data_IF_161926349292
#
_entry.id   IF_161926349292
#
_cell.length_a   1.000
_cell.length_b   1.000
_cell.length_c   1.000
_cell.angle_alpha   90.00
_cell.angle_beta   90.00
_cell.angle_gamma   90.00
#
_symmetry.space_group_name_H-M   'P 1'
#
loop_
_entity.id
_entity.type
_entity.pdbx_description
1 polymer ?
#
# COMPACT_ATOMS: atom_id res chain seq x y z
N UNK A 1 1.77 83.40 -3.28
CA UNK A 1 0.80 84.44 -4.09
C UNK A 1 0.59 82.68 -5.26
N UNK A 2 -0.74 82.34 -5.46
CA UNK A 2 -1.98 82.59 -5.85
C UNK A 2 -2.47 82.40 -6.89
N UNK A 3 -3.33 81.48 -7.08
CA UNK A 3 -3.96 81.41 -8.83
C UNK A 3 -4.31 79.91 -9.07
N UNK A 4 -5.75 79.59 -8.98
CA UNK A 4 -5.93 78.89 -9.74
C UNK A 4 -6.93 78.26 -10.77
N UNK A 5 -6.71 77.25 -11.57
CA UNK A 5 -7.51 77.15 -12.68
C UNK A 5 -7.79 75.55 -13.11
N UNK A 6 -9.06 75.09 -12.87
CA UNK A 6 -9.47 73.61 -13.52
C UNK A 6 -9.84 73.67 -14.74
N UNK A 7 -9.48 72.05 -15.08
CA UNK A 7 -10.61 71.87 -15.62
C UNK A 7 -10.81 70.46 -15.88
N UNK A 8 -12.13 70.61 -15.49
CA UNK A 8 -12.98 68.97 -15.83
C UNK A 8 -12.86 68.15 -16.63
N UNK A 9 -12.57 67.10 -16.24
CA UNK A 9 -12.93 65.87 -17.74
C UNK A 9 -14.33 64.99 -17.15
N UNK A 10 -15.50 65.14 -17.77
CA UNK A 10 -16.62 63.62 -17.12
C UNK A 10 -16.18 63.25 -18.27
N UNK A 11 -16.25 61.95 -17.92
CA UNK A 11 -16.80 60.44 -18.91
C UNK A 11 -16.99 59.51 -17.42
N UNK A 12 -18.26 59.34 -17.93
CA UNK A 12 -19.24 58.40 -17.64
C UNK A 12 -19.46 57.26 -18.36
N UNK A 13 -18.87 56.18 -19.13
CA UNK A 13 -20.09 55.45 -19.14
C UNK A 13 -19.11 54.21 -20.48
N UNK A 14 -19.59 52.89 -19.69
CA UNK A 14 -19.49 51.47 -20.30
C UNK A 14 -18.29 51.02 -20.91
N UNK A 15 -18.66 49.74 -20.13
CA UNK A 15 -18.48 48.38 -20.83
C UNK A 15 -16.59 48.11 -21.60
N UNK A 16 -17.26 46.86 -20.89
CA UNK A 16 -16.27 45.38 -21.89
C UNK A 16 -15.08 45.08 -22.23
N UNK A 17 -14.18 45.03 -21.19
CA UNK A 17 -12.96 43.76 -21.59
C UNK A 17 -13.35 42.72 -21.07
N UNK A 18 -13.17 42.05 -21.29
CA UNK A 18 -13.74 40.54 -21.26
C UNK A 18 -12.91 39.66 -20.04
N UNK A 19 -13.52 39.62 -18.97
CA UNK A 19 -13.37 38.67 -18.21
C UNK A 19 -13.67 37.14 -18.93
N UNK A 20 -12.61 36.74 -19.48
CA UNK A 20 -12.70 35.25 -19.83
C UNK A 20 -12.43 34.54 -17.85
N UNK A 21 -13.62 33.72 -18.26
CA UNK A 21 -13.22 33.11 -16.68
C UNK A 21 -12.31 32.01 -16.70
N UNK A 22 -11.06 32.68 -16.05
CA UNK A 22 -10.70 31.21 -16.58
C UNK A 22 -10.48 29.85 -15.36
N UNK A 23 -10.36 29.07 -15.97
CA UNK A 23 -11.31 27.82 -14.96
C UNK A 23 -10.64 27.12 -13.87
N UNK A 24 -10.97 27.92 -12.94
CA UNK A 24 -10.88 27.62 -11.31
C UNK A 24 -10.74 26.61 -10.81
N UNK A 25 -9.94 25.42 -10.98
CA UNK A 25 -9.54 24.16 -10.91
C UNK A 25 -8.58 23.27 -10.63
N UNK A 26 -8.01 24.15 -9.03
CA UNK A 26 -6.73 23.71 -8.90
C UNK A 26 -6.78 22.76 -7.63
N UNK A 27 -8.32 22.09 -7.27
CA UNK A 27 -8.46 21.04 -6.36
C UNK A 27 -8.68 19.84 -7.05
N UNK A 28 -8.66 20.01 -7.82
CA UNK A 28 -9.07 17.96 -9.04
C UNK A 28 -8.01 18.02 -9.44
N UNK A 29 -6.75 18.72 -9.32
CA UNK A 29 -5.80 18.17 -9.86
C UNK A 29 -4.56 17.75 -8.83
N UNK A 30 -4.77 18.32 -7.57
CA UNK A 30 -4.12 17.25 -6.39
C UNK A 30 -4.98 15.98 -5.70
N UNK A 31 -6.09 15.80 -6.16
CA UNK A 31 -6.76 14.69 -6.01
C UNK A 31 -6.45 13.93 -7.21
N UNK A 32 -6.26 14.30 -8.42
CA UNK A 32 -6.34 13.68 -9.65
C UNK A 32 -5.05 13.16 -9.90
N UNK A 33 -3.87 13.14 -9.12
CA UNK A 33 -2.64 12.97 -9.82
C UNK A 33 -2.21 11.92 -8.63
N UNK A 34 -2.99 11.92 -7.18
CA UNK A 34 -2.85 11.04 -6.41
C UNK A 34 -3.28 10.11 -6.62
N UNK A 35 -4.30 9.79 -7.29
CA UNK A 35 -4.74 8.55 -8.07
C UNK A 35 -3.90 7.92 -8.96
N UNK A 36 -3.82 8.99 -9.92
CA UNK A 36 -3.16 8.25 -11.14
C UNK A 36 -1.48 7.47 -10.97
N UNK A 37 -1.16 7.97 -10.03
CA UNK A 37 0.34 7.25 -8.95
C UNK A 37 -0.20 5.98 -8.76
N UNK A 38 -1.23 5.63 -7.84
CA UNK A 38 -1.63 4.69 -7.18
C UNK A 38 -2.35 2.96 -8.38
N UNK A 39 -2.39 3.56 -9.64
CA UNK A 39 -2.99 2.84 -11.00
C UNK A 39 -1.37 1.96 -11.49
N UNK A 40 -0.08 2.37 -10.78
CA UNK A 40 0.88 1.81 -11.15
C UNK A 40 1.14 0.43 -10.50
N UNK A 41 0.74 0.67 -9.25
CA UNK A 41 1.38 -0.19 -8.22
C UNK A 41 0.42 -1.69 -8.19
N UNK A 42 -1.04 -1.80 -8.43
CA UNK A 42 -1.93 -2.10 -8.45
C UNK A 42 -2.10 -3.29 -9.82
N UNK A 43 -1.37 -3.24 -10.79
CA UNK A 43 -1.53 -4.28 -11.89
C UNK A 43 -0.07 -5.29 -11.17
N UNK A 44 1.03 -4.96 -10.80
CA UNK A 44 2.08 -5.06 -10.01
C UNK A 44 2.09 -6.76 -8.96
N UNK A 45 0.94 -5.69 -8.51
CA UNK A 45 0.28 -6.79 -6.51
C UNK A 45 -0.65 -7.76 -7.82
N UNK A 46 -1.52 -7.22 -8.31
CA UNK A 46 -2.50 -8.20 -8.81
C UNK A 46 -1.67 -9.43 -9.66
N UNK A 47 -0.84 -8.90 -10.51
CA UNK A 47 0.01 -10.33 -11.15
C UNK A 47 0.75 -10.93 -10.39
N UNK A 48 1.84 -10.12 -9.04
CA UNK A 48 2.10 -11.15 -8.19
C UNK A 48 1.38 -11.86 -7.33
N UNK A 49 0.16 -11.29 -6.68
CA UNK A 49 -0.94 -12.29 -6.01
C UNK A 49 -1.27 -13.74 -6.90
N UNK A 50 -1.93 -13.19 -8.37
CA UNK A 50 -2.11 -14.11 -9.09
C UNK A 50 -1.33 -15.54 -9.68
N UNK A 51 -0.27 -14.71 -9.77
CA UNK A 51 1.01 -15.74 -9.95
C UNK A 51 1.59 -16.38 -8.67
N UNK A 52 1.21 -15.81 -7.40
CA UNK A 52 1.46 -16.57 -5.93
C UNK A 52 0.21 -17.76 -5.77
N UNK A 53 -1.07 -17.43 -5.79
CA UNK A 53 -2.06 -18.38 -6.16
C UNK A 53 -2.22 -19.37 -7.01
N UNK A 54 -1.49 -19.17 -8.04
CA UNK A 54 -1.48 -20.48 -9.55
C UNK A 54 -0.10 -21.41 -8.77
N UNK A 55 0.79 -20.43 -8.16
CA UNK A 55 2.02 -21.38 -8.03
C UNK A 55 1.62 -22.38 -6.93
N UNK A 56 0.75 -21.82 -6.11
CA UNK A 56 -0.08 -23.14 -4.57
C UNK A 56 -0.62 -23.97 -5.49
N UNK A 57 -1.58 -23.56 -6.39
CA UNK A 57 -2.59 -24.53 -6.98
C UNK A 57 -1.99 -25.83 -7.40
N UNK A 58 -0.64 -25.36 -8.12
CA UNK A 58 0.16 -25.52 -9.03
C UNK A 58 1.09 -26.99 -8.72
N UNK A 59 1.84 -26.66 -7.37
CA UNK A 59 2.23 -27.31 -6.12
C UNK A 59 1.39 -28.52 -5.68
N UNK A 60 -0.27 -27.88 -5.29
CA UNK A 60 -0.85 -28.73 -4.54
C UNK A 60 -1.93 -29.94 -5.26
N UNK A 61 -1.84 -29.78 -6.77
CA UNK A 61 -2.02 -31.03 -7.62
C UNK A 61 -1.32 -31.37 -8.45
N UNK A 62 -0.07 -31.27 -8.41
CA UNK A 62 1.31 -31.58 -8.71
C UNK A 62 1.37 -33.48 -8.18
N UNK A 63 1.42 -34.45 -9.46
CA UNK A 63 2.06 -35.49 -8.84
C UNK A 63 2.94 -35.76 -9.39
N UNK A 64 3.98 -35.09 -10.20
CA UNK A 64 5.64 -34.82 -10.49
C UNK A 64 6.42 -34.01 -9.75
N UNK A 65 7.48 -34.36 -9.63
CA UNK A 65 8.77 -33.47 -8.92
C UNK A 65 8.59 -32.66 -9.72
N UNK A 66 8.81 -32.88 -11.11
CA UNK A 66 9.08 -31.58 -12.12
C UNK A 66 8.29 -30.65 -12.24
N UNK A 67 6.77 -30.76 -11.88
CA UNK A 67 5.69 -30.30 -11.69
C UNK A 67 5.77 -29.31 -10.31
N UNK A 68 6.14 -30.00 -9.15
CA UNK A 68 6.56 -28.94 -7.87
C UNK A 68 7.09 -27.85 -8.08
N UNK A 69 8.12 -28.20 -8.94
CA UNK A 69 9.25 -27.48 -9.16
C UNK A 69 9.01 -26.30 -9.76
N UNK A 70 8.05 -26.32 -11.06
CA UNK A 70 7.67 -25.58 -11.45
C UNK A 70 7.06 -24.85 -10.81
N UNK A 71 6.34 -24.61 -9.88
CA UNK A 71 5.54 -24.17 -9.46
C UNK A 71 6.14 -23.30 -7.82
N UNK A 72 7.25 -24.24 -7.28
CA UNK A 72 8.32 -23.21 -6.22
C UNK A 72 9.14 -22.13 -7.25
N UNK A 73 9.18 -22.31 -8.49
CA UNK A 73 10.25 -21.54 -8.96
C UNK A 73 8.90 -20.01 -9.53
N UNK A 74 7.64 -20.53 -9.86
CA UNK A 74 6.63 -19.22 -9.91
C UNK A 74 6.35 -18.66 -8.55
N UNK A 75 6.15 -19.10 -7.02
CA UNK A 75 6.09 -18.88 -6.08
C UNK A 75 7.67 -17.72 -6.12
N UNK A 76 8.24 -18.02 -5.95
CA UNK A 76 10.01 -17.39 -5.99
C UNK A 76 9.93 -16.12 -6.83
N UNK A 77 9.16 -16.35 -8.43
CA UNK A 77 9.27 -14.98 -9.05
C UNK A 77 8.27 -14.23 -8.80
N UNK A 78 7.32 -14.57 -8.01
CA UNK A 78 6.11 -13.88 -7.21
C UNK A 78 6.53 -13.20 -5.94
N UNK A 79 7.32 -13.49 -5.34
CA UNK A 79 7.89 -13.33 -4.07
C UNK A 79 8.57 -11.77 -4.38
N UNK A 80 9.86 -12.08 -5.20
CA UNK A 80 10.52 -11.34 -5.59
C UNK A 80 9.86 -10.33 -6.17
N UNK A 81 8.79 -10.33 -7.11
CA UNK A 81 8.39 -8.84 -7.58
C UNK A 81 7.10 -8.37 -6.68
N UNK A 82 6.81 -9.33 -5.68
CA UNK A 82 5.82 -8.23 -4.74
C UNK A 82 6.65 -7.86 -3.81
N UNK A 83 7.69 -8.27 -3.13
CA UNK A 83 8.45 -7.46 -2.10
C UNK A 83 9.25 -6.56 -2.48
N UNK A 84 9.36 -6.18 -3.39
CA UNK A 84 10.19 -5.06 -4.65
C UNK A 84 8.65 -4.28 -4.71
N UNK A 85 7.94 -4.47 -5.17
CA UNK A 85 6.49 -3.46 -5.12
C UNK A 85 5.95 -3.08 -3.85
N UNK A 86 5.99 -3.69 -2.56
CA UNK A 86 5.61 -3.60 -1.31
C UNK A 86 6.38 -2.40 -0.80
N UNK A 87 7.96 -2.93 -1.00
CA UNK A 87 9.04 -2.46 -0.28
C UNK A 87 8.77 -1.19 -1.07
N UNK A 88 8.72 -0.72 -2.58
CA UNK A 88 8.50 0.44 -2.88
C UNK A 88 7.37 1.43 -2.28
N UNK A 89 6.05 0.70 -1.77
CA UNK A 89 4.69 1.16 -1.46
C UNK A 89 5.13 2.03 -0.16
N UNK A 90 6.46 1.40 0.96
CA UNK A 90 6.29 2.07 2.28
C UNK A 90 7.03 2.85 1.87
N UNK A 91 8.09 3.40 0.61
CA UNK A 91 8.80 4.67 0.71
C UNK A 91 7.78 6.12 0.54
N UNK A 92 6.40 5.79 0.71
CA UNK A 92 5.64 6.84 0.74
C UNK A 92 5.01 7.14 1.81
N UNK A 93 5.16 6.20 2.79
CA UNK A 93 4.77 5.76 4.47
C UNK A 93 6.12 6.60 5.46
N UNK A 94 5.57 6.37 6.58
CA UNK A 94 6.37 6.55 7.58
C UNK A 94 7.46 5.70 8.08
N UNK A 95 8.34 5.83 9.00
CA UNK A 95 9.36 4.97 9.00
C UNK A 95 9.07 4.07 9.79
N UNK A 96 7.96 3.75 10.38
CA UNK A 96 7.38 2.79 11.41
C UNK A 96 7.02 1.46 10.31
N UNK A 97 6.53 1.67 9.46
CA UNK A 97 6.10 0.71 8.28
C UNK A 97 6.68 -0.22 7.96
N UNK A 98 7.94 -0.02 8.02
CA UNK A 98 8.83 -0.16 7.16
C UNK A 98 9.54 -1.88 8.61
N UNK A 99 9.15 -1.46 9.88
CA UNK A 99 9.52 -2.16 11.28
C UNK A 99 8.31 -2.98 11.25
N UNK A 100 7.12 -2.67 11.21
CA UNK A 100 5.38 -3.13 10.97
C UNK A 100 5.99 -4.28 9.42
N UNK A 101 6.53 -4.12 8.59
CA UNK A 101 6.61 -5.45 7.83
C UNK A 101 7.66 -6.08 7.69
N UNK A 102 8.70 -6.04 8.29
CA UNK A 102 9.71 -6.69 8.93
C UNK A 102 9.03 -7.46 9.81
N UNK A 103 8.36 -7.33 11.35
CA UNK A 103 7.91 -8.02 12.04
C UNK A 103 6.60 -8.99 11.68
N UNK A 104 6.19 -8.47 10.52
CA UNK A 104 5.04 -9.12 9.85
C UNK A 104 5.88 -10.33 9.18
N UNK A 105 6.56 -9.92 8.20
CA UNK A 105 7.47 -11.12 7.64
C UNK A 105 7.67 -12.39 8.48
N UNK A 106 8.84 -12.20 9.26
CA UNK A 106 8.72 -12.84 10.22
C UNK A 106 7.79 -13.50 11.50
N UNK A 107 7.09 -12.96 11.51
CA UNK A 107 5.74 -13.59 12.30
C UNK A 107 4.88 -14.62 11.54
N UNK A 108 5.07 -14.53 10.38
CA UNK A 108 4.15 -15.19 8.72
C UNK A 108 5.02 -16.13 8.73
N UNK A 109 6.58 -16.08 8.97
CA UNK A 109 7.39 -17.53 8.66
C UNK A 109 7.35 -18.51 10.14
N UNK A 110 7.09 -18.13 10.85
CA UNK A 110 6.87 -18.97 12.57
C UNK A 110 5.44 -19.35 12.61
N UNK A 111 4.27 -18.39 12.16
CA UNK A 111 2.98 -18.69 11.77
C UNK A 111 2.38 -19.91 10.73
N UNK A 112 3.61 -19.79 9.61
CA UNK A 112 3.35 -20.70 8.64
C UNK A 112 3.56 -22.25 8.59
N UNK A 113 4.93 -21.87 9.53
CA UNK A 113 5.72 -23.68 9.46
C UNK A 113 5.36 -24.39 10.83
N UNK A 114 4.83 -23.27 11.96
CA UNK A 114 3.70 -24.17 12.97
C UNK A 114 2.34 -24.86 12.36
N UNK A 115 1.58 -23.83 11.55
CA UNK A 115 0.45 -24.31 11.04
C UNK A 115 1.04 -25.38 9.77
N UNK A 116 1.55 -25.42 9.48
CA UNK A 116 2.10 -26.85 8.55
C UNK A 116 2.18 -28.19 9.26
N UNK A 117 3.47 -28.18 10.21
CA UNK A 117 3.60 -29.15 11.49
C UNK A 117 2.23 -29.56 12.16
N UNK A 118 1.28 -28.58 12.20
CA UNK A 118 0.00 -29.01 13.39
C UNK A 118 -1.23 -29.62 12.62
N UNK A 119 -1.08 -29.17 11.16
CA UNK A 119 -1.98 -29.56 10.28
C UNK A 119 -1.41 -31.19 9.64
N UNK A 120 -0.41 -31.28 9.74
CA UNK A 120 0.68 -32.78 9.24
C UNK A 120 0.35 -33.13 10.34
N UNK A 121 0.76 -33.10 11.57
CA UNK A 121 1.26 -33.64 12.85
C UNK A 121 -0.83 -34.28 13.04
N UNK A 122 -1.55 -33.41 12.95
CA UNK A 122 -3.42 -33.96 12.47
C UNK A 122 -3.95 -34.88 11.65
N UNK A 123 -2.99 -35.04 11.04
CA UNK A 123 -2.89 -36.27 10.26
C UNK A 123 -3.97 -36.08 8.29
N UNK A 124 -3.81 -34.67 7.97
CA UNK A 124 -4.24 -34.26 7.15
C UNK A 124 -2.90 -34.48 5.73
N UNK A 125 -3.32 -34.81 4.39
CA UNK A 125 -2.67 -34.87 3.55
C UNK A 125 -1.70 -33.63 3.04
N UNK A 126 -0.45 -33.66 2.87
CA UNK A 126 0.59 -32.34 2.14
C UNK A 126 -0.78 -31.43 1.06
N UNK A 127 -1.31 -32.51 0.51
CA UNK A 127 -1.83 -31.30 -0.96
C UNK A 127 -2.75 -30.51 0.20
N UNK A 128 -4.06 -30.96 0.82
CA UNK A 128 -5.40 -30.60 1.88
C UNK A 128 -4.11 -29.12 2.90
N UNK A 129 -3.17 -29.09 3.04
CA UNK A 129 -2.14 -28.43 3.87
C UNK A 129 -1.93 -27.32 2.88
N UNK A 130 -1.75 -27.27 1.71
CA UNK A 130 -1.39 -26.62 0.78
C UNK A 130 -2.19 -25.51 0.44
N UNK A 131 -3.89 -26.45 0.13
CA UNK A 131 -5.19 -25.87 -0.40
C UNK A 131 -5.25 -24.78 0.83
N UNK A 132 -4.43 -25.07 2.17
CA UNK A 132 -5.50 -24.27 3.96
C UNK A 132 -4.63 -23.20 3.48
N UNK A 133 -3.05 -23.30 3.32
CA UNK A 133 -2.41 -22.07 3.08
C UNK A 133 -2.26 -21.20 1.76
N UNK A 134 -3.15 -21.68 1.06
CA UNK A 134 -3.64 -20.58 -0.53
C UNK A 134 -4.65 -19.36 0.16
N UNK A 135 -5.24 -19.77 1.28
CA UNK A 135 -5.88 -18.14 1.72
C UNK A 135 -4.79 -17.40 2.43
N UNK A 136 -3.81 -17.89 2.42
CA UNK A 136 -2.87 -16.60 2.64
C UNK A 136 -2.86 -15.56 1.56
N UNK A 137 -2.27 -16.02 0.48
CA UNK A 137 -2.09 -15.30 -0.52
C UNK A 137 -3.39 -14.46 -1.13
N UNK A 138 -4.65 -15.66 -1.05
CA UNK A 138 -5.98 -14.77 -0.92
C UNK A 138 -6.09 -13.63 -0.23
N UNK A 139 -5.99 -13.97 0.96
CA UNK A 139 -5.97 -12.91 2.06
C UNK A 139 -5.10 -11.53 2.05
N UNK A 140 -4.09 -11.56 1.12
CA UNK A 140 -3.30 -10.83 0.70
C UNK A 140 -3.72 -9.80 -0.19
N UNK A 141 -4.31 -10.34 -1.35
CA UNK A 141 -5.05 -9.61 -2.43
C UNK A 141 -6.21 -9.30 -2.18
N UNK A 142 -7.20 -9.75 -1.01
CA UNK A 142 -7.94 -9.10 -0.71
C UNK A 142 -7.94 -8.03 0.28
N UNK A 143 -7.05 -7.94 1.54
CA UNK A 143 -6.20 -6.80 1.96
C UNK A 143 -5.65 -6.00 0.78
N UNK A 144 -5.23 -5.94 0.05
CA UNK A 144 -4.65 -5.27 -0.87
C UNK A 144 -6.01 -4.18 -1.56
N UNK A 145 -6.72 -5.13 -1.77
CA UNK A 145 -8.13 -4.32 -2.74
C UNK A 145 -9.03 -3.77 -1.34
N UNK A 146 -8.93 -4.34 -0.30
CA UNK A 146 -9.87 -3.69 0.85
C UNK A 146 -9.28 -2.38 1.22
N UNK A 147 -8.55 -2.86 1.78
CA UNK A 147 -7.31 -1.75 3.13
C UNK A 147 -6.78 -0.59 1.68
N UNK A 148 -6.28 -0.91 1.09
CA UNK A 148 -5.17 0.01 -0.06
C UNK A 148 -6.27 0.97 -1.00
N UNK A 149 -7.18 0.55 -1.26
CA UNK A 149 -9.04 1.14 -2.47
C UNK A 149 -9.61 1.91 -1.12
N UNK A 150 -9.07 1.68 0.39
CA UNK A 150 -9.93 2.53 1.11
C UNK A 150 -9.22 4.05 1.31
N UNK A 151 -9.33 5.16 0.76
CA UNK A 151 -9.05 6.46 1.71
C UNK A 151 -9.57 6.84 2.61
N UNK A 152 -9.64 5.89 3.81
CA UNK A 152 -9.65 5.92 5.74
C UNK A 152 -9.16 7.14 5.85
N UNK A 153 -10.06 8.21 5.99
CA UNK A 153 -9.34 9.50 6.82
C UNK A 153 -8.05 9.49 7.70
N UNK A 154 -6.87 9.42 7.93
CA UNK A 154 -5.42 9.29 8.49
C UNK A 154 -6.49 10.10 9.72
N UNK A 155 -6.50 9.60 10.83
CA UNK A 155 -6.77 9.92 12.14
C UNK A 155 -5.38 10.16 12.59
N UNK A 156 -4.90 11.72 13.00
CA UNK A 156 -3.04 10.94 13.38
C UNK A 156 -3.06 10.64 14.81
N UNK A 157 -3.95 10.04 15.46
CA UNK A 157 -3.60 9.61 16.67
C UNK A 157 -3.55 8.41 17.03
N UNK A 158 -3.30 7.24 15.80
CA UNK A 158 -2.72 6.16 15.98
C UNK A 158 -1.68 5.98 16.01
N UNK A 159 -0.83 7.12 15.10
CA UNK A 159 0.63 6.73 14.82
C UNK A 159 1.47 7.17 16.11
N UNK A 160 1.08 8.39 16.81
CA UNK A 160 2.07 8.85 18.28
C UNK A 160 1.99 7.80 19.43
N UNK A 161 1.18 7.18 19.48
CA UNK A 161 0.91 5.61 20.47
C UNK A 161 1.62 4.22 20.23
N UNK A 162 2.37 4.39 18.76
CA UNK A 162 3.02 3.43 18.30
C UNK A 162 4.51 4.00 19.25
N UNK A 163 5.03 5.09 17.86
CA UNK A 163 6.32 5.49 18.08
C UNK A 163 6.60 6.22 19.46
N UNK A 164 5.68 6.65 20.58
CA UNK A 164 5.87 6.65 22.21
C UNK A 164 5.98 5.46 22.80
N UNK A 165 5.28 4.12 22.13
CA UNK A 165 5.99 2.72 22.56
C UNK A 165 6.82 2.58 22.30
N UNK A 166 7.72 2.41 20.62
CA UNK A 166 8.95 2.23 20.79
C UNK A 166 9.99 3.18 20.82
N UNK A 167 10.10 4.52 21.33
CA UNK A 167 10.95 5.09 21.82
C UNK A 167 10.79 5.21 23.60
N UNK A 168 10.08 4.65 24.23
CA UNK A 168 9.95 4.50 25.89
C UNK A 168 11.01 3.21 26.33
N UNK A 169 11.11 2.22 25.58
CA UNK A 169 12.38 1.48 26.08
C UNK A 169 13.64 1.70 26.56
N UNK A 170 13.98 3.08 25.63
CA UNK A 170 15.62 3.60 25.55
C UNK A 170 15.76 4.80 26.70
N UNK A 171 15.27 5.30 27.35
CA UNK A 171 15.23 6.33 27.90
C UNK A 171 14.76 6.06 29.67
N UNK A 172 15.24 4.98 30.06
CA UNK A 172 14.49 4.20 31.25
C UNK A 172 15.68 3.68 32.04
N UNK A 173 16.57 3.63 31.22
CA UNK A 173 18.05 2.98 31.86
C UNK A 173 18.89 4.43 32.23
N UNK A 174 18.53 4.65 33.10
CA UNK A 174 19.99 5.87 33.66
C UNK A 174 18.95 6.89 34.87
N UNK A 175 18.40 5.80 36.01
CA UNK A 175 18.59 6.58 37.31
C UNK A 175 19.22 6.06 38.59
N UNK A 176 20.02 6.43 39.51
CA UNK A 176 20.79 5.91 40.64
C UNK A 176 20.65 5.40 41.89
#
# INVERSE_FOLDING_TARGET
MGGCAGSRRRFSDSEGEETVPEPRLPLLDHQGAHWKNAVGFCPRVLVSGICAAGSFVLVAFSHSVGTSLCGVVFASISSGLGEVTFLSLTAFYPRAVISWWSSGTGGAGLLGALSYLGLTQAGLSPQQTLLSMLGIPALLLASYFLLLTSPEAQDPGGEEEAESAARQPLIRTEAP
#
